data_IF_007945683199
#
_entry.id   IF_007945683199
#
_cell.length_a   1.000
_cell.length_b   1.000
_cell.length_c   1.000
_cell.angle_alpha   90.00
_cell.angle_beta   90.00
_cell.angle_gamma   90.00
#
_symmetry.space_group_name_H-M   'P 1'
#
loop_
_entity.id
_entity.type
_entity.pdbx_description
1 polymer ?
#
# COMPACT_ATOMS: atom_id res chain seq x y z
N UNK A 1 -65.64 -27.10 -49.04
CA UNK A 1 -64.22 -27.69 -49.23
C UNK A 1 -63.61 -26.18 -49.03
N UNK A 2 -62.21 -26.55 -47.98
CA UNK A 2 -61.66 -25.17 -47.79
C UNK A 2 -60.59 -25.25 -48.53
N UNK A 3 -60.21 -23.88 -49.34
CA UNK A 3 -59.31 -23.60 -49.83
C UNK A 3 -56.98 -23.15 -49.71
N UNK A 4 -57.13 -23.86 -50.52
CA UNK A 4 -55.41 -23.82 -49.82
C UNK A 4 -54.60 -22.56 -49.36
N UNK A 5 -55.53 -21.56 -49.85
CA UNK A 5 -55.21 -20.08 -49.49
C UNK A 5 -55.28 -19.54 -48.16
N UNK A 6 -56.61 -20.62 -47.23
CA UNK A 6 -56.99 -19.81 -46.13
C UNK A 6 -56.10 -20.59 -45.55
N UNK A 7 -55.60 -21.86 -45.32
CA UNK A 7 -54.81 -22.70 -44.66
C UNK A 7 -53.22 -22.55 -44.77
N UNK A 8 -53.17 -21.74 -45.39
CA UNK A 8 -51.50 -20.74 -45.61
C UNK A 8 -51.89 -19.84 -44.43
N UNK A 9 -52.71 -18.82 -44.50
CA UNK A 9 -52.90 -18.08 -44.18
C UNK A 9 -53.26 -17.77 -42.49
N UNK A 10 -53.93 -18.85 -41.92
CA UNK A 10 -54.14 -19.20 -40.93
C UNK A 10 -52.98 -20.11 -40.25
N UNK A 11 -52.06 -20.97 -41.25
CA UNK A 11 -51.08 -21.60 -40.07
C UNK A 11 -49.86 -19.61 -40.09
N UNK A 12 -50.07 -19.23 -41.16
CA UNK A 12 -49.00 -17.78 -40.83
C UNK A 12 -49.19 -17.05 -39.80
N UNK A 13 -50.86 -16.49 -39.67
CA UNK A 13 -51.04 -15.78 -38.66
C UNK A 13 -50.70 -16.61 -37.41
N UNK A 14 -51.17 -17.79 -36.81
CA UNK A 14 -50.57 -18.33 -36.01
C UNK A 14 -49.30 -18.74 -35.68
N UNK A 15 -48.21 -18.58 -36.51
CA UNK A 15 -46.99 -18.94 -36.45
C UNK A 15 -46.99 -17.57 -35.86
N UNK A 16 -47.23 -16.20 -36.62
CA UNK A 16 -46.89 -15.06 -36.28
C UNK A 16 -47.26 -14.86 -34.56
N UNK A 17 -48.44 -15.08 -34.41
CA UNK A 17 -48.82 -15.09 -33.07
C UNK A 17 -48.48 -15.77 -31.67
N UNK A 18 -48.03 -16.98 -32.04
CA UNK A 18 -46.84 -17.85 -31.23
C UNK A 18 -45.44 -17.40 -31.27
N UNK A 19 -45.09 -16.90 -32.16
CA UNK A 19 -43.87 -16.32 -32.60
C UNK A 19 -43.52 -14.75 -31.37
N UNK A 20 -44.42 -13.96 -31.39
CA UNK A 20 -44.74 -12.50 -30.93
C UNK A 20 -44.50 -12.94 -29.55
N UNK A 21 -45.98 -14.00 -28.94
CA UNK A 21 -46.04 -14.53 -27.59
C UNK A 21 -44.83 -14.83 -27.07
N UNK A 22 -44.18 -15.70 -27.72
CA UNK A 22 -42.82 -16.53 -27.29
C UNK A 22 -41.95 -15.56 -27.33
N UNK A 23 -41.69 -14.27 -28.41
CA UNK A 23 -40.48 -13.40 -27.88
C UNK A 23 -40.81 -12.38 -26.65
N UNK A 24 -41.89 -12.21 -26.88
CA UNK A 24 -42.71 -11.39 -24.96
C UNK A 24 -42.08 -12.05 -24.01
N UNK A 25 -42.64 -13.58 -23.98
CA UNK A 25 -42.40 -14.24 -22.86
C UNK A 25 -40.51 -14.43 -22.37
N UNK A 26 -40.18 -14.83 -23.64
CA UNK A 26 -38.17 -14.68 -23.44
C UNK A 26 -37.61 -13.21 -22.91
N UNK A 27 -38.23 -12.51 -23.50
CA UNK A 27 -38.05 -10.80 -23.73
C UNK A 27 -38.29 -10.45 -21.67
N UNK A 28 -39.56 -10.85 -21.25
CA UNK A 28 -39.63 -10.69 -19.92
C UNK A 28 -38.75 -10.99 -18.62
N UNK A 29 -39.11 -12.89 -19.34
CA UNK A 29 -37.63 -13.54 -18.46
C UNK A 29 -36.22 -12.97 -18.34
N UNK A 30 -35.48 -12.71 -19.37
CA UNK A 30 -34.45 -12.17 -19.73
C UNK A 30 -34.39 -11.11 -18.16
N UNK A 31 -35.43 -9.84 -18.45
CA UNK A 31 -34.86 -8.48 -18.11
C UNK A 31 -35.32 -8.78 -16.20
N UNK A 32 -35.55 -10.13 -16.15
CA UNK A 32 -36.23 -10.53 -14.17
C UNK A 32 -34.73 -11.14 -14.01
N UNK A 33 -33.59 -11.61 -15.15
CA UNK A 33 -32.73 -12.18 -14.72
C UNK A 33 -31.52 -11.36 -14.38
N UNK A 34 -31.33 -10.39 -15.50
CA UNK A 34 -30.19 -9.05 -15.17
C UNK A 34 -30.83 -8.53 -14.21
N UNK A 35 -31.78 -7.73 -13.82
CA UNK A 35 -32.07 -6.84 -12.43
C UNK A 35 -31.40 -7.89 -11.36
N UNK A 36 -31.56 -9.12 -11.37
CA UNK A 36 -30.89 -10.07 -9.93
C UNK A 36 -29.63 -9.90 -10.09
N UNK A 37 -29.08 -9.79 -10.97
CA UNK A 37 -27.84 -9.84 -10.98
C UNK A 37 -27.23 -8.67 -10.52
N UNK A 38 -28.03 -7.75 -11.16
CA UNK A 38 -27.33 -6.31 -10.64
C UNK A 38 -27.62 -5.80 -9.33
N UNK A 39 -28.74 -6.76 -8.37
CA UNK A 39 -28.75 -6.33 -7.17
C UNK A 39 -27.76 -7.02 -6.72
N UNK A 40 -27.64 -8.26 -6.78
CA UNK A 40 -26.12 -9.43 -6.42
C UNK A 40 -24.95 -8.61 -6.43
N UNK A 41 -24.68 -7.76 -7.45
CA UNK A 41 -23.67 -7.09 -7.42
C UNK A 41 -23.86 -5.67 -6.64
N UNK A 42 -24.99 -4.65 -6.44
CA UNK A 42 -25.21 -4.00 -5.39
C UNK A 42 -24.58 -4.92 -3.83
N UNK A 43 -25.24 -5.74 -3.64
CA UNK A 43 -25.45 -6.12 -2.57
C UNK A 43 -23.63 -6.68 -1.80
N UNK A 44 -23.39 -7.35 -2.77
CA UNK A 44 -21.73 -7.70 -2.81
C UNK A 44 -21.00 -6.38 -2.71
N UNK A 45 -21.21 -5.63 -3.18
CA UNK A 45 -20.22 -4.36 -2.43
C UNK A 45 -20.28 -3.75 -1.80
N UNK A 46 -21.87 -3.72 -1.40
CA UNK A 46 -22.32 -3.40 0.18
C UNK A 46 -21.65 -3.92 0.86
N UNK A 47 -22.06 -5.48 1.06
CA UNK A 47 -20.70 -6.54 2.17
C UNK A 47 -19.57 -6.07 2.06
N UNK A 48 -18.99 -6.05 0.92
CA UNK A 48 -17.39 -5.62 0.98
C UNK A 48 -16.79 -4.38 1.86
N UNK A 49 -17.77 -3.41 1.19
CA UNK A 49 -17.83 -1.91 1.75
C UNK A 49 -17.83 -2.18 3.31
N UNK A 50 -19.17 -3.00 4.14
CA UNK A 50 -18.87 -3.44 5.25
C UNK A 50 -17.90 -3.67 6.29
N UNK A 51 -17.60 -5.19 5.49
CA UNK A 51 -16.51 -5.72 5.92
C UNK A 51 -15.10 -4.73 6.07
N UNK A 52 -14.80 -4.13 4.86
CA UNK A 52 -13.36 -3.28 4.77
C UNK A 52 -13.68 -2.16 6.22
N UNK A 53 -14.65 -1.81 6.33
CA UNK A 53 -15.30 -0.73 7.22
C UNK A 53 -14.52 -1.29 8.84
N UNK A 54 -15.18 -2.48 8.61
CA UNK A 54 -15.25 -3.30 10.09
C UNK A 54 -13.45 -3.66 10.28
N UNK A 55 -13.31 -4.04 9.17
CA UNK A 55 -11.51 -4.65 9.40
C UNK A 55 -10.37 -3.54 9.80
N UNK A 56 -11.17 -2.05 9.24
CA UNK A 56 -10.52 -0.82 9.53
C UNK A 56 -10.78 -0.21 10.98
N UNK A 57 -11.64 -0.53 11.26
CA UNK A 57 -12.49 -0.33 12.99
C UNK A 57 -11.23 -1.20 13.80
N UNK A 58 -11.34 -2.53 13.59
CA UNK A 58 -10.07 -3.68 14.48
C UNK A 58 -9.03 -3.29 14.58
N UNK A 59 -8.82 -2.71 13.01
CA UNK A 59 -7.04 -2.18 12.95
C UNK A 59 -6.53 -1.68 13.79
N UNK A 60 -7.62 -0.06 13.72
CA UNK A 60 -7.18 1.17 14.40
C UNK A 60 -7.07 0.89 16.30
N UNK A 61 -8.59 0.05 16.65
CA UNK A 61 -8.47 -0.34 17.49
C UNK A 61 -7.48 -0.69 18.51
N UNK A 62 -6.95 -2.56 17.57
CA UNK A 62 -5.24 -2.97 17.64
C UNK A 62 -4.30 -2.11 18.05
N UNK A 63 -4.27 -0.78 16.78
CA UNK A 63 -3.46 -0.09 17.08
C UNK A 63 -3.05 1.10 18.08
N UNK A 64 -4.27 1.08 18.67
CA UNK A 64 -4.87 2.32 20.03
C UNK A 64 -4.26 1.91 21.20
N UNK A 65 -4.81 -0.06 21.28
CA UNK A 65 -4.16 -0.51 22.33
C UNK A 65 -2.06 -0.58 22.57
N UNK A 66 -2.05 -0.91 21.15
CA UNK A 66 -0.23 -0.90 21.01
C UNK A 66 0.03 0.38 21.59
N UNK A 67 -0.31 1.62 20.76
CA UNK A 67 0.20 2.87 21.12
C UNK A 67 0.45 2.84 22.66
N UNK A 68 -0.88 2.48 23.26
CA UNK A 68 -1.15 2.83 24.33
C UNK A 68 -0.17 2.10 25.15
N UNK A 69 0.34 0.93 25.17
CA UNK A 69 1.17 -0.02 25.73
C UNK A 69 2.63 0.60 25.46
N UNK A 70 3.12 1.31 24.22
CA UNK A 70 3.89 1.83 23.77
C UNK A 70 4.56 3.45 25.18
N UNK A 71 3.05 3.88 25.37
CA UNK A 71 2.97 5.02 26.32
C UNK A 71 3.37 5.10 27.69
N UNK A 72 2.59 3.66 27.99
CA UNK A 72 2.48 2.96 28.94
C UNK A 72 4.51 2.30 29.62
N UNK A 73 4.91 1.80 28.66
CA UNK A 73 6.25 1.61 29.05
C UNK A 73 7.54 2.76 28.59
N UNK A 74 7.26 3.81 27.78
CA UNK A 74 7.72 5.36 27.71
C UNK A 74 7.62 5.27 29.16
N UNK A 75 6.63 5.99 29.52
CA UNK A 75 6.38 6.14 31.60
C UNK A 75 7.40 5.75 32.52
N UNK A 76 7.05 4.17 32.24
CA UNK A 76 7.76 3.62 33.35
C UNK A 76 9.44 3.06 32.84
N UNK A 77 9.92 3.21 32.20
CA UNK A 77 11.48 3.85 31.48
C UNK A 77 11.67 5.31 31.97
N UNK A 78 11.00 6.10 31.92
CA UNK A 78 11.38 7.36 32.42
C UNK A 78 11.37 7.73 33.26
N UNK A 79 10.55 7.03 34.49
CA UNK A 79 10.43 6.70 36.01
C UNK A 79 11.70 6.34 36.23
N UNK A 80 11.98 4.80 35.77
CA UNK A 80 12.83 4.20 36.23
C UNK A 80 14.64 5.16 35.81
N UNK A 81 14.58 5.19 35.06
CA UNK A 81 15.51 6.62 34.60
C UNK A 81 15.42 7.58 35.64
N UNK A 82 14.30 8.30 36.11
CA UNK A 82 14.61 9.27 37.39
C UNK A 82 14.80 8.96 38.69
N UNK A 83 13.85 7.30 39.07
CA UNK A 83 14.28 6.87 40.29
C UNK A 83 16.06 6.46 40.48
N UNK A 84 16.65 5.98 39.12
CA UNK A 84 18.25 5.58 38.50
C UNK A 84 19.12 7.02 39.09
N UNK A 85 18.95 8.19 38.16
CA UNK A 85 19.27 9.27 38.55
C UNK A 85 19.25 9.66 40.33
N UNK A 86 18.30 9.45 40.43
CA UNK A 86 18.24 10.08 42.32
C UNK A 86 18.81 9.24 43.31
N UNK A 87 18.82 7.73 42.71
CA UNK A 87 19.74 6.79 43.73
C UNK A 87 21.44 6.83 43.34
N UNK A 88 21.44 7.01 42.08
CA UNK A 88 23.05 7.42 42.08
C UNK A 88 23.68 8.70 42.21
N UNK A 89 22.49 9.91 42.06
CA UNK A 89 22.78 11.21 42.61
C UNK A 89 23.15 11.15 44.01
N UNK A 90 23.05 9.92 44.66
CA UNK A 90 23.63 10.27 45.99
C UNK A 90 24.95 10.82 46.82
N UNK A 91 24.84 11.69 47.74
CA UNK A 91 25.43 12.71 47.55
C UNK A 91 27.35 11.32 48.18
N UNK A 92 26.98 10.39 47.90
CA UNK A 92 28.08 9.20 48.19
C UNK A 92 28.98 8.64 46.87
N UNK A 93 27.98 8.26 46.26
CA UNK A 93 28.24 8.07 44.84
C UNK A 93 28.64 9.12 43.84
N UNK A 94 28.19 10.63 44.11
CA UNK A 94 28.36 11.36 43.47
C UNK A 94 30.12 12.17 44.01
N UNK A 95 30.50 11.64 45.13
CA UNK A 95 31.60 11.50 45.60
C UNK A 95 32.41 10.82 44.81
N UNK A 96 32.03 9.48 45.04
CA UNK A 96 32.81 8.33 44.35
C UNK A 96 33.31 8.75 42.44
N UNK A 97 32.29 9.17 41.48
CA UNK A 97 32.56 9.03 40.40
C UNK A 97 33.36 10.97 40.43
N UNK A 98 33.82 11.88 40.90
CA UNK A 98 33.69 12.70 41.12
C UNK A 98 35.56 12.54 41.26
N UNK A 99 35.83 11.15 42.51
CA UNK A 99 36.65 11.05 42.51
C UNK A 99 37.47 10.20 41.70
N UNK A 100 36.87 9.04 40.46
CA UNK A 100 37.06 8.16 39.78
C UNK A 100 37.12 9.10 38.53
N UNK A 101 36.49 10.45 38.07
CA UNK A 101 36.32 11.42 37.00
C UNK A 101 38.00 12.19 37.25
N UNK A 102 38.03 12.48 38.57
CA UNK A 102 39.38 13.33 38.89
C UNK A 102 40.76 12.25 38.31
N UNK A 103 40.68 11.04 38.40
CA UNK A 103 41.19 9.85 37.76
C UNK A 103 41.37 10.16 36.55
N UNK A 104 40.21 10.04 35.50
CA UNK A 104 39.80 9.48 34.01
C UNK A 104 40.45 11.03 33.44
N UNK A 105 40.25 12.36 33.73
CA UNK A 105 40.59 13.52 33.63
C UNK A 105 41.78 13.51 33.34
N UNK A 106 42.71 13.17 33.60
CA UNK A 106 43.91 12.90 33.45
C UNK A 106 44.37 12.00 32.03
N UNK A 107 43.64 11.57 31.46
CA UNK A 107 43.54 10.15 30.46
C UNK A 107 43.42 10.77 29.02
N UNK A 108 41.81 11.56 28.72
CA UNK A 108 41.30 12.05 27.48
C UNK A 108 40.40 12.94 27.48
N UNK A 109 41.11 13.39 26.31
CA UNK A 109 41.02 14.44 25.12
C UNK A 109 39.43 14.34 24.77
N UNK A 110 38.20 15.04 24.71
CA UNK A 110 37.24 15.29 24.02
C UNK A 110 36.84 15.40 22.51
N UNK A 111 36.12 14.14 22.18
CA UNK A 111 35.71 13.75 20.63
C UNK A 111 34.26 13.98 20.66
N UNK A 112 34.27 15.61 19.76
CA UNK A 112 32.67 15.69 20.04
C UNK A 112 31.70 15.25 18.77
N UNK A 113 30.73 14.70 19.40
CA UNK A 113 29.68 13.80 17.96
C UNK A 113 29.29 15.12 17.12
N UNK A 114 29.78 14.90 16.12
CA UNK A 114 29.13 15.95 14.83
C UNK A 114 27.66 15.15 14.63
N UNK A 115 27.07 16.81 14.56
CA UNK A 115 25.50 16.42 14.15
C UNK A 115 25.33 16.32 12.64
N UNK A 116 24.99 14.93 12.47
CA UNK A 116 25.17 14.48 11.06
C UNK A 116 23.53 14.96 11.18
N UNK A 117 23.09 15.70 10.54
CA UNK A 117 21.66 16.46 10.04
C UNK A 117 20.63 15.03 9.44
N UNK A 118 20.15 14.59 9.73
CA UNK A 118 19.37 13.74 9.29
C UNK A 118 17.98 13.86 9.15
N UNK A 119 17.44 14.47 7.76
CA UNK A 119 16.22 15.02 7.17
C UNK A 119 15.33 13.88 6.67
N UNK A 120 13.97 14.10 6.79
CA UNK A 120 13.44 12.78 6.52
C UNK A 120 13.20 12.85 5.12
N UNK A 121 12.98 12.08 4.37
CA UNK A 121 12.35 11.42 3.07
C UNK A 121 10.97 12.80 2.65
N UNK A 122 11.43 13.57 1.42
CA UNK A 122 10.33 14.73 1.34
C UNK A 122 9.42 14.25 0.24
N UNK A 123 9.12 12.80 -0.21
CA UNK A 123 8.34 12.30 -0.79
C UNK A 123 6.69 12.40 -0.79
N UNK A 124 6.84 12.47 0.37
CA UNK A 124 4.58 12.17 0.71
C UNK A 124 4.16 14.14 0.57
N UNK A 125 5.29 15.05 0.86
CA UNK A 125 4.93 16.39 0.46
C UNK A 125 3.65 17.08 -1.06
N UNK A 126 2.65 17.25 -0.83
CA UNK A 126 2.27 17.52 -1.88
C UNK A 126 2.79 18.36 -3.06
N UNK A 127 2.93 18.44 -3.83
CA UNK A 127 3.88 19.09 -5.17
C UNK A 127 3.46 20.15 -5.37
N UNK A 128 4.19 21.27 -5.28
CA UNK A 128 3.41 22.61 -6.10
C UNK A 128 2.65 22.53 -7.42
N UNK A 129 1.78 23.38 -7.71
CA UNK A 129 1.15 23.45 -9.22
C UNK A 129 2.31 23.43 -10.15
N UNK A 130 2.26 22.37 -11.02
CA UNK A 130 3.16 22.26 -12.57
C UNK A 130 4.27 21.14 -12.16
N UNK A 131 4.71 20.69 -11.20
CA UNK A 131 5.34 19.05 -10.90
C UNK A 131 4.85 18.13 -10.56
N UNK A 132 5.47 17.40 -11.69
CA UNK A 132 4.66 16.18 -11.98
C UNK A 132 5.04 15.08 -10.63
N UNK A 133 4.56 14.08 -10.43
CA UNK A 133 4.44 12.98 -9.40
C UNK A 133 5.63 12.37 -9.94
N UNK A 134 6.19 11.66 -8.99
CA UNK A 134 6.95 10.19 -9.37
C UNK A 134 6.03 9.04 -9.36
N UNK A 135 5.09 8.99 -9.04
CA UNK A 135 4.00 8.34 -9.85
C UNK A 135 3.29 8.72 -11.21
N UNK A 136 3.82 9.52 -11.85
CA UNK A 136 3.02 10.77 -13.07
C UNK A 136 3.59 9.39 -14.37
N UNK A 137 2.80 9.35 -15.11
CA UNK A 137 2.84 8.10 -16.57
C UNK A 137 3.66 8.81 -17.20
N UNK A 138 5.00 9.65 -17.02
CA UNK A 138 5.23 10.17 -18.12
C UNK A 138 7.05 9.99 -17.65
N UNK A 139 6.95 9.67 -16.27
CA UNK A 139 8.20 9.40 -15.51
C UNK A 139 8.94 8.05 -15.72
N UNK A 140 10.02 8.92 -16.13
CA UNK A 140 11.12 7.88 -17.12
C UNK A 140 10.70 7.71 -18.31
N UNK A 141 9.65 8.24 -19.33
CA UNK A 141 10.11 8.76 -20.39
C UNK A 141 10.30 10.23 -21.22
N UNK A 142 12.10 10.18 -21.02
CA UNK A 142 12.37 10.78 -21.30
C UNK A 142 12.50 10.50 -23.43
N UNK A 143 12.12 11.13 -24.45
CA UNK A 143 12.19 10.84 -25.35
C UNK A 143 13.85 11.24 -26.31
N UNK A 144 14.81 10.98 -25.49
CA UNK A 144 16.37 10.84 -26.14
C UNK A 144 16.41 9.74 -27.38
N UNK A 145 16.27 9.83 -28.34
CA UNK A 145 16.40 9.15 -29.37
C UNK A 145 18.31 8.88 -28.92
N UNK A 146 18.25 7.63 -28.33
CA UNK A 146 19.43 6.68 -28.48
C UNK A 146 19.33 5.06 -28.55
N UNK A 147 18.78 4.32 -29.66
CA UNK A 147 18.68 2.78 -29.26
C UNK A 147 19.46 2.35 -28.97
N UNK A 148 20.26 1.71 -28.27
CA UNK A 148 21.25 0.79 -27.97
C UNK A 148 20.46 -0.47 -26.96
N UNK A 149 19.79 -1.55 -27.99
CA UNK A 149 19.52 -2.50 -26.91
C UNK A 149 20.47 -3.31 -26.87
N UNK A 150 20.32 -3.82 -25.54
CA UNK A 150 21.51 -4.63 -25.31
C UNK A 150 21.26 -6.06 -25.53
N UNK A 151 21.71 -6.09 -26.60
CA UNK A 151 21.55 -7.75 -26.92
C UNK A 151 22.21 -8.67 -26.35
N UNK A 152 21.78 -9.26 -24.82
CA UNK A 152 22.40 -10.07 -24.71
C UNK A 152 22.99 -11.65 -25.03
N UNK A 153 23.70 -11.61 -25.35
CA UNK A 153 24.15 -12.65 -25.90
C UNK A 153 25.75 -13.30 -25.02
N UNK A 154 25.40 -14.53 -24.75
CA UNK A 154 26.16 -15.13 -23.60
C UNK A 154 27.97 -15.40 -23.88
N UNK A 155 28.57 -14.74 -25.05
CA UNK A 155 29.73 -15.06 -25.73
C UNK A 155 30.62 -14.40 -25.35
N UNK A 156 30.77 -13.09 -24.30
CA UNK A 156 31.06 -12.03 -23.70
C UNK A 156 32.12 -11.50 -22.60
N UNK A 157 31.94 -13.59 -21.68
CA UNK A 157 32.62 -13.38 -20.69
C UNK A 157 34.32 -13.87 -21.03
N UNK A 158 35.14 -12.83 -21.29
CA UNK A 158 36.41 -12.75 -21.07
C UNK A 158 37.00 -12.97 -19.70
N UNK A 159 37.33 -13.68 -19.36
CA UNK A 159 37.76 -14.08 -18.04
C UNK A 159 39.38 -13.61 -18.20
N UNK A 160 39.88 -12.81 -18.64
CA UNK A 160 41.67 -12.51 -18.41
C UNK A 160 41.72 -11.04 -18.11
N UNK A 161 41.57 -10.89 -16.74
CA UNK A 161 42.60 -9.57 -16.73
C UNK A 161 42.89 -9.60 -15.24
N UNK A 162 44.12 -10.71 -15.45
CA UNK A 162 45.50 -10.73 -14.25
C UNK A 162 46.21 -9.70 -15.06
N UNK A 163 46.96 -8.96 -14.28
CA UNK A 163 47.89 -7.89 -14.28
C UNK A 163 47.71 -6.92 -14.22
N UNK A 164 48.17 -6.95 -12.88
CA UNK A 164 49.56 -6.18 -11.85
C UNK A 164 49.98 -5.04 -13.03
N UNK A 165 50.11 -3.76 -12.22
CA UNK A 165 51.17 -2.73 -12.68
C UNK A 165 51.25 -1.22 -12.42
N UNK A 166 51.34 -0.48 -11.64
CA UNK A 166 53.01 -0.16 -10.87
C UNK A 166 52.76 0.57 -9.77
#
# INVERSE_FOLDING_TARGET
MFSLSTLVLTSLISLLAGAGLGAFLLYLFRAQVYSRELEQRLHEAENTLQSYQRDVAEHFAQTSQLVNNLTQSYRDVHEHLANSALKLATPAISRQILEAANANLLSTEKTYISEQSFEPPRDWAPKTTGSKGALSEDFGLHEDQDHKTPTESADDYDFDDTHKKR
#
